data_IF_581118505953
#
_entry.id   IF_581118505953
#
_cell.length_a   1.000
_cell.length_b   1.000
_cell.length_c   1.000
_cell.angle_alpha   90.00
_cell.angle_beta   90.00
_cell.angle_gamma   90.00
#
_symmetry.space_group_name_H-M   'P 1'
#
loop_
_entity.id
_entity.type
_entity.pdbx_description
1 polymer ?
#
# COMPACT_ATOMS: atom_id res chain seq x y z
N UNK A 1 -15.40 27.38 16.89
CA UNK A 1 -15.73 26.04 16.43
C UNK A 1 -15.68 26.10 14.74
N UNK A 2 -14.56 26.03 13.98
CA UNK A 2 -14.51 26.15 12.53
C UNK A 2 -15.75 25.37 11.86
N UNK A 3 -16.82 25.74 10.42
CA UNK A 3 -17.47 24.62 9.94
C UNK A 3 -16.38 23.64 9.41
N UNK A 4 -15.43 23.76 8.74
CA UNK A 4 -14.64 23.31 8.17
C UNK A 4 -14.09 21.73 9.21
N UNK A 5 -13.82 21.98 10.90
CA UNK A 5 -13.91 21.18 11.92
C UNK A 5 -14.77 20.29 12.03
N UNK A 6 -15.99 20.29 12.08
CA UNK A 6 -16.94 19.79 11.56
C UNK A 6 -17.44 19.09 11.08
N UNK A 7 -16.97 19.51 9.62
CA UNK A 7 -16.74 18.34 8.32
C UNK A 7 -15.82 17.55 8.51
N UNK A 8 -14.88 17.01 9.11
CA UNK A 8 -13.77 16.51 8.83
C UNK A 8 -14.11 15.41 10.26
N UNK A 9 -14.65 16.66 10.68
CA UNK A 9 -15.31 14.89 12.14
C UNK A 9 -16.47 14.10 11.40
N UNK A 10 -17.38 14.86 10.82
CA UNK A 10 -18.40 13.94 10.72
C UNK A 10 -17.68 12.45 9.05
N UNK A 11 -16.94 12.92 8.43
CA UNK A 11 -16.23 12.23 7.01
C UNK A 11 -15.16 11.42 8.40
N UNK A 12 -14.45 11.30 8.93
CA UNK A 12 -13.92 10.38 9.67
C UNK A 12 -14.90 9.55 10.40
N UNK A 13 -15.99 9.97 11.12
CA UNK A 13 -16.96 9.18 11.95
C UNK A 13 -17.37 8.40 10.86
N UNK A 14 -18.02 8.99 9.70
CA UNK A 14 -18.61 8.24 8.97
C UNK A 14 -17.23 6.93 7.62
N UNK A 15 -16.02 7.01 8.02
CA UNK A 15 -15.03 6.09 7.71
C UNK A 15 -14.87 4.70 9.21
N UNK A 16 -14.79 5.47 10.33
CA UNK A 16 -14.95 4.57 11.29
C UNK A 16 -16.50 3.14 10.89
N UNK A 17 -17.10 3.66 10.56
CA UNK A 17 -18.82 3.11 10.32
C UNK A 17 -18.48 2.37 9.07
N UNK A 18 -18.01 2.97 7.96
CA UNK A 18 -17.45 1.80 6.94
C UNK A 18 -16.59 1.01 6.86
N UNK A 19 -15.61 0.84 8.29
CA UNK A 19 -14.81 -0.40 8.42
C UNK A 19 -13.49 0.05 8.24
N UNK A 20 -12.98 1.81 8.13
CA UNK A 20 -11.99 1.67 8.53
C UNK A 20 -11.52 1.65 10.12
N UNK A 21 -10.23 0.92 10.07
CA UNK A 21 -9.76 1.22 11.22
C UNK A 21 -8.94 2.45 11.65
N UNK A 22 -8.72 2.41 13.14
CA UNK A 22 -7.79 4.08 13.71
C UNK A 22 -6.45 4.22 12.73
N UNK A 23 -6.07 2.82 12.90
CA UNK A 23 -4.87 2.99 11.81
C UNK A 23 -4.76 3.35 10.20
N UNK A 24 -5.79 3.29 10.05
CA UNK A 24 -6.47 3.98 8.80
C UNK A 24 -6.63 5.27 8.35
N UNK A 25 -7.36 5.51 9.49
CA UNK A 25 -7.89 7.06 9.29
C UNK A 25 -6.32 8.10 9.90
N UNK A 26 -5.53 7.58 11.08
CA UNK A 26 -4.59 7.92 10.93
C UNK A 26 -3.48 8.62 10.00
N UNK A 27 -3.16 7.05 8.95
CA UNK A 27 -2.45 7.27 7.63
C UNK A 27 -3.42 8.16 6.75
N UNK A 28 -4.47 7.78 6.90
CA UNK A 28 -5.43 9.17 5.63
C UNK A 28 -4.88 10.76 6.34
N UNK A 29 -5.26 10.79 7.59
CA UNK A 29 -4.62 12.40 7.95
C UNK A 29 -3.03 12.56 7.88
N UNK A 30 -2.14 12.24 8.15
CA UNK A 30 -0.58 11.82 8.29
C UNK A 30 -0.75 12.13 6.70
N UNK A 31 -1.24 11.32 5.56
CA UNK A 31 -1.15 11.56 3.96
C UNK A 31 -1.48 12.68 3.77
N UNK A 32 -2.34 12.95 3.63
CA UNK A 32 -3.41 14.23 3.12
C UNK A 32 -1.87 15.77 3.84
N UNK A 33 -1.59 15.62 4.89
CA UNK A 33 -1.46 16.99 5.56
C UNK A 33 0.19 17.03 5.37
N UNK A 34 1.08 15.85 5.15
CA UNK A 34 2.56 16.11 4.73
C UNK A 34 2.73 15.92 3.22
N UNK A 35 3.74 16.47 3.00
CA UNK A 35 4.26 16.75 1.43
C UNK A 35 5.13 15.06 1.38
N UNK A 36 4.93 14.67 0.19
CA UNK A 36 5.25 13.65 -0.29
C UNK A 36 7.29 13.12 -0.04
N UNK A 37 7.78 14.45 0.11
CA UNK A 37 9.14 14.03 0.42
C UNK A 37 9.09 14.03 2.05
N UNK A 38 8.39 14.48 2.58
CA UNK A 38 8.74 14.83 4.31
C UNK A 38 8.17 13.41 4.58
N UNK A 39 7.11 12.87 4.31
CA UNK A 39 6.06 11.92 4.25
C UNK A 39 7.46 10.41 4.08
N UNK A 40 7.97 10.61 2.91
CA UNK A 40 9.05 9.28 2.94
C UNK A 40 10.65 9.17 3.96
N UNK A 41 10.54 10.93 4.56
CA UNK A 41 11.58 10.64 5.72
C UNK A 41 11.25 10.39 7.14
N UNK A 42 9.75 10.38 7.08
CA UNK A 42 9.05 9.89 8.46
C UNK A 42 9.48 8.77 8.44
N UNK A 43 8.80 8.10 7.49
CA UNK A 43 9.32 6.43 7.30
C UNK A 43 10.04 5.68 7.20
N UNK A 44 11.07 6.46 6.80
CA UNK A 44 12.62 6.15 6.94
C UNK A 44 13.45 6.22 8.42
N UNK A 45 12.98 7.50 9.26
CA UNK A 45 13.52 8.08 10.36
C UNK A 45 12.93 6.91 11.09
N UNK A 46 11.30 6.27 11.07
CA UNK A 46 10.53 5.18 11.94
C UNK A 46 11.76 3.83 11.88
N UNK A 47 11.86 3.88 10.37
CA UNK A 47 12.68 2.33 10.62
C UNK A 47 14.42 2.34 10.67
N UNK A 48 15.09 3.67 11.09
CA UNK A 48 16.59 4.04 11.57
C UNK A 48 17.31 3.52 10.55
N UNK A 49 16.42 4.51 9.04
CA UNK A 49 17.53 4.54 7.93
C UNK A 49 17.28 5.80 7.44
N UNK A 50 17.82 6.39 6.27
CA UNK A 50 18.10 7.98 5.84
C UNK A 50 17.45 7.54 4.30
N UNK A 51 17.43 8.96 4.15
CA UNK A 51 16.35 8.86 2.69
C UNK A 51 17.85 9.32 1.56
N UNK A 52 18.05 8.24 0.68
CA UNK A 52 19.08 8.38 -0.21
C UNK A 52 18.50 9.25 -1.15
N UNK A 53 19.69 9.73 -1.94
CA UNK A 53 19.91 10.80 -3.47
C UNK A 53 18.98 10.05 -4.71
N UNK A 54 19.02 8.71 -4.49
CA UNK A 54 17.94 8.30 -5.56
C UNK A 54 16.63 7.80 -5.45
N UNK A 55 16.60 8.09 -3.75
CA UNK A 55 15.06 7.58 -3.32
C UNK A 55 14.46 8.98 -3.20
N UNK A 56 15.22 10.49 -2.91
CA UNK A 56 14.98 11.89 -3.18
C UNK A 56 14.12 11.85 -4.86
N UNK A 57 15.28 11.58 -5.94
CA UNK A 57 14.91 11.42 -7.23
C UNK A 57 13.96 10.84 -7.69
N UNK A 58 13.30 9.58 -7.36
CA UNK A 58 12.35 9.01 -7.58
C UNK A 58 11.23 9.79 -7.24
N UNK A 59 11.17 9.88 -5.49
CA UNK A 59 10.09 10.93 -5.32
C UNK A 59 9.84 12.20 -6.09
N UNK A 60 10.55 12.83 -6.20
CA UNK A 60 10.66 13.99 -7.52
C UNK A 60 10.06 13.83 -7.97
N UNK A 61 10.57 12.64 -8.90
CA UNK A 61 10.18 12.54 -10.37
C UNK A 61 8.78 12.21 -10.89
N UNK A 62 8.35 11.21 -9.24
CA UNK A 62 6.50 10.42 -8.98
C UNK A 62 5.98 11.59 -8.93
N UNK A 63 6.08 12.48 -7.88
CA UNK A 63 5.09 13.94 -8.11
C UNK A 63 5.07 14.62 -9.19
N UNK A 64 6.20 14.69 -9.25
CA UNK A 64 6.30 15.94 -11.11
C UNK A 64 5.38 14.93 -11.97
N UNK A 65 5.46 13.86 -12.48
CA UNK A 65 5.24 13.27 -13.13
C UNK A 65 3.53 12.40 -13.21
N UNK A 66 3.34 11.75 -12.04
CA UNK A 66 2.13 11.53 -12.18
C UNK A 66 1.16 12.28 -11.68
N UNK A 67 -0.18 11.78 -12.48
CA UNK A 67 -1.31 12.11 -11.80
C UNK A 67 -1.90 12.43 -10.52
N UNK A 68 -1.46 11.94 -9.47
CA UNK A 68 -1.85 11.00 -8.45
C UNK A 68 -1.76 11.92 -7.56
N UNK A 69 -2.59 12.66 -7.12
CA UNK A 69 -2.65 13.52 -5.75
C UNK A 69 -1.71 13.26 -4.30
N UNK A 70 -0.66 14.31 -3.95
CA UNK A 70 0.18 13.99 -3.03
C UNK A 70 -0.42 13.40 -1.39
N UNK A 71 -1.49 12.95 -1.58
CA UNK A 71 -2.08 11.92 -0.59
C UNK A 71 -1.95 10.70 -1.08
N UNK A 72 -2.56 10.36 -1.94
CA UNK A 72 -2.40 9.11 -2.72
C UNK A 72 -0.84 8.67 -3.17
N UNK A 73 0.11 9.69 -3.80
CA UNK A 73 1.47 9.33 -3.32
C UNK A 73 2.07 8.66 -1.72
N UNK A 74 1.59 9.39 -1.26
CA UNK A 74 1.14 9.00 0.49
C UNK A 74 1.47 7.84 0.67
N UNK A 75 0.12 7.40 0.76
CA UNK A 75 -0.56 6.04 0.62
C UNK A 75 0.24 4.70 -0.10
N UNK A 76 0.51 5.15 -1.26
CA UNK A 76 1.52 4.08 -2.08
C UNK A 76 2.98 3.98 -1.64
N UNK A 77 3.97 5.01 -1.35
CA UNK A 77 4.92 4.45 -0.61
C UNK A 77 4.49 3.85 0.81
N UNK A 78 3.83 4.18 1.20
CA UNK A 78 3.70 3.51 3.14
C UNK A 78 3.26 2.45 2.10
N UNK A 79 2.55 1.74 1.30
CA UNK A 79 2.34 0.36 0.83
C UNK A 79 3.55 -0.39 0.25
N UNK A 80 4.57 0.21 -0.62
CA UNK A 80 5.40 -0.28 -0.43
C UNK A 80 6.65 -0.33 0.32
N UNK A 81 6.68 0.84 1.15
CA UNK A 81 7.86 0.62 2.30
C UNK A 81 7.11 -0.32 3.39
N UNK A 82 6.25 -0.12 3.68
CA UNK A 82 5.67 -0.57 5.16
C UNK A 82 4.75 -2.40 4.91
N UNK A 83 4.11 -2.27 4.22
CA UNK A 83 3.31 -3.37 3.85
C UNK A 83 3.76 -4.14 2.92
N UNK A 84 4.59 -3.79 1.63
CA UNK A 84 5.50 -4.68 1.24
C UNK A 84 7.16 -4.82 1.65
N UNK A 85 7.33 -4.32 2.60
CA UNK A 85 8.54 -4.39 3.68
C UNK A 85 9.54 -3.87 2.71
N UNK A 86 9.65 -3.17 1.71
CA UNK A 86 11.03 -2.77 0.95
C UNK A 86 11.24 -1.84 1.99
N UNK A 87 13.01 -1.95 1.53
CA UNK A 87 13.86 -1.06 2.28
C UNK A 87 14.17 -0.01 1.69
N UNK A 88 13.69 0.08 0.59
CA UNK A 88 14.48 1.24 -0.20
C UNK A 88 13.33 1.07 -1.52
N UNK A 89 13.42 2.34 -1.72
CA UNK A 89 12.27 3.04 -3.16
C UNK A 89 11.99 3.10 -4.40
N UNK A 90 12.58 1.81 -4.75
CA UNK A 90 12.93 1.48 -6.34
C UNK A 90 12.11 2.33 -7.21
N UNK A 91 12.44 3.06 -7.86
CA UNK A 91 11.92 3.80 -9.13
C UNK A 91 11.44 2.96 -10.27
N UNK A 92 11.30 1.89 -10.35
CA UNK A 92 10.66 1.15 -11.27
C UNK A 92 9.41 0.55 -11.00
N UNK A 93 9.37 0.11 -9.64
CA UNK A 93 8.61 -0.37 -8.87
C UNK A 93 7.52 0.46 -8.77
N UNK A 94 8.15 1.25 -8.05
CA UNK A 94 6.76 2.49 -7.85
C UNK A 94 5.99 3.14 -9.02
N UNK A 95 6.92 2.98 -9.59
CA UNK A 95 6.24 3.54 -10.94
C UNK A 95 5.32 3.10 -11.84
N UNK A 96 5.52 1.69 -11.97
CA UNK A 96 4.28 0.64 -12.18
C UNK A 96 3.39 0.64 -11.55
N UNK A 97 3.58 0.80 -9.79
CA UNK A 97 2.11 0.68 -9.05
C UNK A 97 1.25 2.22 -9.62
N UNK A 98 2.02 3.31 -9.34
CA UNK A 98 1.61 4.64 -9.84
C UNK A 98 0.92 4.59 -11.24
N UNK A 99 1.46 4.21 -11.94
CA UNK A 99 0.70 4.07 -13.28
C UNK A 99 -0.62 3.27 -13.58
N UNK A 100 -0.53 2.40 -12.91
CA UNK A 100 -1.91 1.37 -12.58
C UNK A 100 -2.58 1.78 -11.71
N UNK A 101 -2.31 2.61 -10.58
CA UNK A 101 -3.17 3.21 -9.86
C UNK A 101 -3.96 4.87 -10.28
N UNK A 102 -3.48 5.18 -11.34
CA UNK A 102 -3.87 6.05 -12.25
C UNK A 102 -4.45 5.90 -12.82
N UNK A 103 -4.55 4.94 -13.98
CA UNK A 103 -5.65 4.17 -14.83
C UNK A 103 -6.54 3.43 -13.96
N UNK A 104 -6.93 3.03 -12.81
CA UNK A 104 -7.80 2.86 -11.75
C UNK A 104 -8.51 3.85 -11.12
N UNK A 105 -7.91 5.63 -11.26
CA UNK A 105 -8.53 6.96 -11.35
C UNK A 105 -8.79 6.65 -9.89
N UNK A 106 -7.47 6.37 -9.20
CA UNK A 106 -7.29 6.20 -7.69
C UNK A 106 -6.89 7.44 -7.04
N UNK A 107 -7.72 8.62 -6.65
CA UNK A 107 -7.90 9.85 -6.66
C UNK A 107 -8.03 10.47 -4.63
N UNK A 108 -8.13 9.13 -4.18
CA UNK A 108 -8.08 10.05 -2.71
C UNK A 108 -7.54 8.85 -2.02
N UNK A 109 -6.81 9.46 -0.44
CA UNK A 109 -6.37 8.16 0.22
C UNK A 109 -7.55 7.19 0.78
N UNK A 110 -8.62 6.84 0.72
CA UNK A 110 -9.46 5.95 1.20
C UNK A 110 -9.40 5.08 -0.03
N UNK A 111 -9.57 5.52 -0.92
CA UNK A 111 -9.62 4.51 -2.43
C UNK A 111 -8.70 3.84 -2.71
N UNK A 112 -6.99 4.81 -2.24
CA UNK A 112 -6.16 3.89 -2.40
C UNK A 112 -5.82 2.84 -1.11
N UNK A 113 -5.90 3.03 0.46
CA UNK A 113 -6.25 2.24 1.13
C UNK A 113 -7.56 1.08 1.05
N UNK A 114 -8.19 1.04 0.20
CA UNK A 114 -9.63 0.21 0.14
C UNK A 114 -8.42 -0.59 -0.85
N UNK A 115 -7.80 -0.41 -2.04
CA UNK A 115 -7.10 -0.93 -3.00
C UNK A 115 -5.98 -1.96 -2.52
N UNK A 116 -5.20 -1.15 -1.26
CA UNK A 116 -3.70 -1.85 -0.88
C UNK A 116 -4.74 -3.00 0.18
N UNK A 117 -6.04 -2.91 0.90
CA UNK A 117 -6.72 -4.00 1.47
C UNK A 117 -7.10 -5.22 0.86
N UNK A 118 -7.57 -4.99 -0.50
CA UNK A 118 -7.63 -5.79 -1.55
C UNK A 118 -6.23 -6.52 -2.37
N UNK A 119 -5.13 -5.70 -2.23
CA UNK A 119 -4.12 -6.34 -2.61
C UNK A 119 -3.52 -7.15 -1.93
N UNK A 120 -3.60 -7.15 -0.63
CA UNK A 120 -3.16 -7.72 0.79
C UNK A 120 -4.10 -8.94 1.03
N UNK A 121 -5.57 -9.39 0.47
CA UNK A 121 -6.44 -10.41 0.71
C UNK A 121 -6.14 -10.96 -0.61
N UNK A 122 -5.55 -10.79 -1.63
CA UNK A 122 -5.64 -11.31 -2.94
C UNK A 122 -4.10 -12.00 -2.63
N UNK A 123 -3.14 -11.44 -2.27
CA UNK A 123 -2.06 -11.96 -1.74
C UNK A 123 -1.93 -13.19 -1.03
N UNK A 124 -2.93 -12.60 0.19
CA UNK A 124 -3.18 -13.86 0.71
C UNK A 124 -3.67 -14.96 0.28
N UNK A 125 -4.58 -14.68 -0.61
CA UNK A 125 -5.96 -16.23 -0.76
C UNK A 125 -4.96 -17.17 -2.13
N UNK A 126 -4.02 -15.75 -3.03
CA UNK A 126 -2.89 -16.56 -3.83
C UNK A 126 -2.02 -17.54 -2.94
N UNK A 127 -1.44 -17.20 -2.13
CA UNK A 127 -0.17 -18.04 -1.20
C UNK A 127 -0.87 -18.93 -0.58
N UNK A 128 -2.48 -19.03 -0.09
CA UNK A 128 -3.20 -20.41 -0.04
C UNK A 128 -3.54 -21.55 -0.59
N UNK A 129 -3.97 -20.91 -2.06
CA UNK A 129 -4.05 -21.70 -3.53
C UNK A 129 -2.85 -22.26 -4.25
N UNK A 130 -1.26 -21.30 -3.80
CA UNK A 130 -0.25 -22.12 -4.18
C UNK A 130 -0.14 -23.07 -3.34
N UNK A 131 -0.53 -23.30 -1.71
CA UNK A 131 0.17 -24.18 -0.99
C UNK A 131 -1.01 -25.56 -0.76
N UNK A 132 -2.10 -25.24 -1.33
CA UNK A 132 -3.40 -26.33 -1.29
C UNK A 132 -2.94 -27.07 -2.91
N UNK A 133 -2.50 -26.58 -3.85
CA UNK A 133 -1.88 -27.14 -5.19
C UNK A 133 -0.73 -27.89 -5.17
N UNK A 134 0.09 -27.46 -3.88
CA UNK A 134 1.45 -28.03 -3.92
C UNK A 134 1.06 -29.34 -3.00
N UNK A 135 0.09 -29.45 -1.70
CA UNK A 135 0.00 -30.29 -0.99
C UNK A 135 -0.83 -31.47 -1.93
N UNK A 136 -2.13 -31.67 -3.23
CA UNK A 136 -2.61 -32.04 -3.83
C UNK A 136 -1.71 -32.69 -4.98
N UNK A 137 0.05 -31.92 -4.96
CA UNK A 137 0.81 -32.48 -6.06
C UNK A 137 1.34 -33.87 -5.26
N UNK A 138 1.79 -33.60 -4.20
CA UNK A 138 2.56 -34.16 -2.78
C UNK A 138 1.68 -35.46 -2.61
N UNK A 139 0.32 -35.39 -2.48
CA UNK A 139 -0.28 -36.80 -1.97
C UNK A 139 -0.80 -37.34 -3.54
N UNK A 140 -0.39 -37.02 -4.73
CA UNK A 140 -0.43 -38.05 -5.67
C UNK A 140 0.96 -38.62 -6.04
N UNK A 141 1.67 -38.09 -5.91
CA UNK A 141 2.72 -38.72 -5.72
C UNK A 141 3.09 -39.91 -5.29
N UNK A 142 2.97 -39.63 -3.62
CA UNK A 142 2.77 -40.50 -2.32
C UNK A 142 1.59 -41.64 -2.74
N UNK A 143 0.63 -41.09 -3.19
CA UNK A 143 -0.01 -42.55 -3.74
C UNK A 143 0.41 -43.40 -4.94
N UNK A 144 0.78 -42.79 -6.03
CA UNK A 144 1.54 -43.40 -7.09
C UNK A 144 2.49 -44.33 -6.50
N UNK A 145 3.55 -44.27 -5.25
CA UNK A 145 4.36 -44.95 -5.07
C UNK A 145 3.81 -45.98 -4.30
N UNK A 146 2.66 -45.58 -3.43
CA UNK A 146 1.68 -47.03 -2.89
C UNK A 146 1.56 -48.11 -3.61
N UNK A 147 0.95 -47.64 -5.04
CA UNK A 147 0.49 -48.80 -6.08
C UNK A 147 1.60 -49.52 -6.94
N UNK A 148 2.67 -49.35 -6.67
CA UNK A 148 4.13 -49.70 -7.49
C UNK A 148 4.84 -50.36 -6.38
N UNK A 149 4.76 -50.64 -5.02
CA UNK A 149 4.97 -51.65 -4.32
C UNK A 149 4.17 -52.62 -4.12
#
# INVERSE_FOLDING_TARGET
MDEQDDDEVRRFNTLRQTGFSENDIQLIKIAQNTAPMDFLQAIKNEKHNYVTDQETWTMKTLVERSPLPNSVINVLVHYVLVIKKNSFLQANFINQIATNWSELEIISPEQAIKHVRSLVKEAKINQIRKRIRLVKRVNRFVKKLYLIG
#
